data_IF_841129019186
#
_entry.id   IF_841129019186
#
_cell.length_a   1.000
_cell.length_b   1.000
_cell.length_c   1.000
_cell.angle_alpha   90.00
_cell.angle_beta   90.00
_cell.angle_gamma   90.00
#
_symmetry.space_group_name_H-M   'P 1'
#
loop_
_entity.id
_entity.type
_entity.pdbx_description
1 polymer ?
#
# COMPACT_ATOMS: atom_id res chain seq x y z
N UNK A 1 8.33 -11.56 -5.37
CA UNK A 1 8.10 -10.91 -4.55
C UNK A 1 6.62 -11.69 -3.47
N UNK A 2 7.43 -11.65 -2.11
CA UNK A 2 6.51 -12.14 -1.18
C UNK A 2 6.03 -11.35 0.10
N UNK A 3 4.90 -11.33 0.53
CA UNK A 3 4.58 -10.13 1.16
C UNK A 3 3.44 -11.07 2.28
N UNK A 4 4.05 -10.52 3.89
CA UNK A 4 3.17 -11.05 5.03
C UNK A 4 2.05 -9.63 5.05
N UNK A 5 0.96 -10.26 5.46
CA UNK A 5 0.19 -9.58 6.55
C UNK A 5 0.44 -9.38 7.40
N UNK A 6 0.10 -8.17 8.20
CA UNK A 6 0.84 -7.89 9.79
C UNK A 6 -0.89 -7.72 10.18
N UNK A 7 -2.03 -6.64 9.47
CA UNK A 7 -2.92 -6.81 10.23
C UNK A 7 -3.87 -6.43 8.98
N UNK A 8 -4.84 -6.81 9.04
CA UNK A 8 -6.13 -6.58 8.73
C UNK A 8 -7.77 -6.28 9.42
N UNK A 9 -7.67 -5.13 9.10
CA UNK A 9 -9.39 -4.74 10.57
C UNK A 9 -10.06 -4.06 9.68
N UNK A 10 -11.01 -4.66 9.38
CA UNK A 10 -11.94 -4.12 8.75
C UNK A 10 -13.61 -3.31 9.47
N UNK A 11 -13.08 -2.60 10.77
CA UNK A 11 -13.77 -2.06 11.62
C UNK A 11 -13.41 -0.53 11.50
N UNK A 12 -11.97 -0.37 10.98
CA UNK A 12 -11.39 1.07 11.13
C UNK A 12 -10.85 0.84 9.39
N UNK A 13 -10.97 -0.13 8.92
CA UNK A 13 -10.83 0.15 7.20
C UNK A 13 -8.70 -0.01 7.34
N UNK A 14 -8.25 -0.67 8.10
CA UNK A 14 -7.39 -0.59 8.46
C UNK A 14 -6.08 -2.03 7.65
N UNK A 15 -5.14 -1.74 6.98
CA UNK A 15 -4.39 -2.80 6.14
C UNK A 15 -3.44 -2.67 6.64
N UNK A 16 -2.08 -3.66 6.81
CA UNK A 16 -0.68 -3.34 7.16
C UNK A 16 0.25 -4.75 6.33
N UNK A 17 1.13 -4.99 5.49
CA UNK A 17 1.96 -5.83 5.32
C UNK A 17 3.47 -5.48 5.24
N UNK A 18 4.18 -6.57 5.57
CA UNK A 18 5.31 -6.54 5.14
C UNK A 18 5.94 -7.42 4.06
N UNK A 19 6.59 -6.63 3.28
CA UNK A 19 7.47 -7.55 2.35
C UNK A 19 8.58 -8.15 3.00
N UNK A 20 8.46 -9.81 2.62
CA UNK A 20 9.52 -10.51 3.40
C UNK A 20 10.45 -10.79 2.22
N UNK A 21 10.20 -11.33 0.85
CA UNK A 21 11.20 -11.59 0.09
C UNK A 21 11.11 -11.01 -1.45
N UNK A 22 12.33 -10.57 -1.72
CA UNK A 22 12.21 -10.23 -3.28
C UNK A 22 13.76 -9.57 -3.38
N UNK A 23 13.64 -8.69 -4.82
CA UNK A 23 14.97 -8.24 -5.14
C UNK A 23 15.12 -7.02 -4.41
N UNK A 24 14.22 -5.66 -4.12
CA UNK A 24 14.51 -4.82 -3.07
C UNK A 24 15.10 -5.08 -1.74
N UNK A 25 14.75 -6.40 -1.12
CA UNK A 25 15.39 -6.98 0.13
C UNK A 25 16.84 -7.58 0.04
N UNK A 26 17.51 -8.16 -1.02
CA UNK A 26 18.42 -9.08 -1.34
C UNK A 26 19.93 -8.13 -0.88
N UNK A 27 19.76 -6.48 -1.82
CA UNK A 27 21.01 -5.82 -1.73
C UNK A 27 20.86 -4.76 -0.64
N UNK A 28 19.66 -4.28 -0.89
CA UNK A 28 19.70 -2.44 -0.06
C UNK A 28 18.88 -2.56 1.17
N UNK A 29 18.12 -3.31 1.37
CA UNK A 29 16.85 -3.55 2.31
C UNK A 29 16.88 -4.52 3.40
N UNK A 30 16.86 -4.63 4.87
CA UNK A 30 16.05 -5.21 5.75
C UNK A 30 14.86 -5.80 5.53
N UNK A 31 14.18 -4.59 5.64
CA UNK A 31 12.21 -4.69 5.64
C UNK A 31 11.81 -3.97 4.43
N UNK A 32 10.46 -4.15 4.38
CA UNK A 32 9.61 -2.73 3.87
C UNK A 32 8.70 -3.14 4.83
N UNK A 33 7.70 -2.04 5.15
CA UNK A 33 6.27 -1.83 5.90
C UNK A 33 5.59 -1.13 4.93
N UNK A 34 4.38 -1.73 4.94
CA UNK A 34 3.15 -0.54 4.41
C UNK A 34 2.06 -0.66 5.27
N UNK A 35 1.62 0.49 5.00
CA UNK A 35 0.58 0.67 6.08
C UNK A 35 -0.65 1.17 4.99
N UNK A 36 -2.09 1.07 5.16
CA UNK A 36 -2.99 1.49 4.35
C UNK A 36 -3.80 1.88 5.46
N UNK A 37 -4.43 3.08 5.44
CA UNK A 37 -6.20 3.42 6.24
C UNK A 37 -7.30 3.73 5.13
N UNK A 38 -8.17 3.95 5.29
CA UNK A 38 -9.01 4.43 4.14
C UNK A 38 -10.53 5.18 5.37
N UNK A 39 -10.77 6.18 5.09
CA UNK A 39 -11.94 6.84 5.70
C UNK A 39 -13.06 7.11 4.86
N UNK A 40 -13.97 7.54 4.91
CA UNK A 40 -15.09 7.88 4.13
C UNK A 40 -15.15 9.59 4.51
N UNK A 41 -14.99 9.88 3.30
CA UNK A 41 -15.04 11.48 3.26
C UNK A 41 -16.12 12.02 2.79
N UNK A 42 -16.92 13.35 3.23
CA UNK A 42 -18.58 14.11 3.76
C UNK A 42 -18.83 14.27 2.21
N UNK A 43 -18.07 14.51 1.18
CA UNK A 43 -19.28 14.18 -0.31
C UNK A 43 -19.15 12.98 -0.66
N UNK A 44 -19.32 11.39 -0.01
CA UNK A 44 -19.51 10.67 -0.21
C UNK A 44 -18.27 9.30 -1.05
N UNK A 45 -17.14 10.33 -1.29
CA UNK A 45 -15.89 9.59 -1.26
C UNK A 45 -15.67 8.51 -0.51
N UNK A 46 -13.91 8.14 -0.95
CA UNK A 46 -13.04 8.05 -0.01
C UNK A 46 -11.55 8.61 0.40
N UNK A 47 -11.07 8.76 1.34
CA UNK A 47 -10.00 9.50 1.59
C UNK A 47 -9.16 8.72 2.25
N UNK A 48 -7.96 8.11 0.91
CA UNK A 48 -6.85 7.11 1.36
C UNK A 48 -5.83 7.12 1.75
N UNK A 49 -4.80 7.02 3.30
CA UNK A 49 -3.53 6.94 3.68
C UNK A 49 -3.01 6.10 3.77
N UNK A 50 -1.71 6.24 2.87
CA UNK A 50 -0.95 5.13 2.68
C UNK A 50 0.39 5.24 2.94
N UNK A 51 1.25 4.48 3.78
CA UNK A 51 2.37 4.73 3.86
C UNK A 51 3.35 3.95 3.84
N UNK A 52 4.70 3.94 3.64
CA UNK A 52 5.75 2.73 3.26
C UNK A 52 7.06 2.97 4.10
N UNK A 53 7.40 2.35 5.30
CA UNK A 53 8.56 2.61 5.85
C UNK A 53 9.72 1.75 5.46
N UNK A 54 11.08 2.23 5.13
CA UNK A 54 11.74 1.63 4.26
C UNK A 54 12.95 1.35 5.55
N UNK A 55 13.51 -0.16 5.55
CA UNK A 55 14.63 0.04 6.29
C UNK A 55 15.83 -0.74 5.73
N UNK A 56 16.71 0.58 5.77
CA UNK A 56 17.57 0.73 4.95
C UNK A 56 19.18 0.00 5.70
N UNK A 57 19.69 -0.50 4.83
CA UNK A 57 21.52 -1.11 5.35
C UNK A 57 21.98 0.18 5.38
N UNK A 58 22.91 0.70 6.34
CA UNK A 58 24.02 1.74 6.06
C UNK A 58 24.37 2.25 5.27
N UNK A 59 24.27 3.53 4.45
CA UNK A 59 24.45 4.23 3.28
C UNK A 59 23.65 4.06 2.27
N UNK A 60 22.48 3.05 2.14
CA UNK A 60 21.70 3.40 1.13
C UNK A 60 20.35 4.27 1.33
N UNK A 61 20.57 5.33 -0.21
CA UNK A 61 19.08 5.94 -0.39
C UNK A 61 18.13 5.02 -0.59
N UNK A 62 17.04 5.49 -0.55
CA UNK A 62 15.43 5.25 -1.06
C UNK A 62 15.18 6.29 -1.92
N UNK A 63 14.93 5.93 -3.09
CA UNK A 63 14.06 7.29 -3.74
C UNK A 63 12.86 7.27 -5.03
N UNK A 64 12.17 5.79 -4.46
CA UNK A 64 10.99 5.50 -5.70
C UNK A 64 10.60 4.76 -4.73
N UNK A 65 9.30 4.97 -4.61
CA UNK A 65 8.23 3.64 -3.93
C UNK A 65 6.67 4.18 -4.49
N UNK A 66 6.71 5.84 -3.90
CA UNK A 66 5.12 6.74 -3.96
C UNK A 66 4.42 6.36 -5.20
N UNK A 67 5.18 6.84 -6.40
CA UNK A 67 4.48 6.88 -7.34
C UNK A 67 3.81 5.52 -7.70
N UNK A 68 4.32 4.31 -7.58
CA UNK A 68 3.65 2.84 -8.01
C UNK A 68 2.85 3.11 -7.04
N UNK A 69 2.82 2.86 -6.05
CA UNK A 69 1.12 2.80 -5.13
C UNK A 69 -0.08 3.62 -5.82
N UNK A 70 0.30 5.12 -6.13
CA UNK A 70 -0.60 5.54 -6.55
C UNK A 70 -1.46 5.57 -7.91
N UNK A 71 -0.37 4.68 -8.84
CA UNK A 71 -0.84 4.42 -10.63
C UNK A 71 -1.74 3.11 -9.92
N UNK A 72 -1.47 2.12 -9.43
CA UNK A 72 -2.08 0.99 -9.00
C UNK A 72 -3.70 1.42 -8.15
N UNK A 73 -3.57 2.31 -7.67
CA UNK A 73 -4.96 2.79 -6.42
C UNK A 73 -5.71 3.57 -7.50
N UNK A 74 -5.27 4.48 -8.68
CA UNK A 74 -6.24 4.85 -9.39
C UNK A 74 -6.36 3.74 -10.49
N UNK A 75 -6.06 2.84 -11.05
CA UNK A 75 -5.93 2.38 -11.83
C UNK A 75 -7.65 1.06 -11.03
N UNK A 76 -7.59 0.41 -10.31
CA UNK A 76 -8.15 -0.17 -9.69
C UNK A 76 -9.30 0.83 -9.51
N UNK A 77 -9.50 2.51 -8.91
CA UNK A 77 -10.48 3.09 -8.72
C UNK A 77 -11.17 3.32 -10.39
N UNK A 78 -10.54 3.18 -11.14
CA UNK A 78 -10.80 3.39 -12.59
C UNK A 78 -11.70 2.11 -12.83
N UNK A 79 -11.52 1.29 -12.63
CA UNK A 79 -11.95 0.19 -13.11
C UNK A 79 -13.53 -0.11 -12.22
N UNK A 80 -13.38 0.23 -10.97
CA UNK A 80 -14.42 0.38 -10.12
C UNK A 80 -15.44 1.04 -10.29
N UNK A 81 -15.28 2.36 -10.58
CA UNK A 81 -16.10 4.00 -11.53
C UNK A 81 -16.77 3.14 -12.49
N UNK A 82 -15.98 2.43 -13.58
CA UNK A 82 -16.28 1.58 -14.77
C UNK A 82 -17.62 0.45 -14.46
N UNK A 83 -17.32 -0.08 -13.51
CA UNK A 83 -18.10 -1.24 -13.22
C UNK A 83 -18.97 -1.48 -11.43
N UNK A 84 -20.02 -0.65 -11.59
CA UNK A 84 -20.42 -0.46 -10.00
C UNK A 84 -21.08 -1.52 -8.98
N UNK A 85 -21.06 -2.57 -10.22
CA UNK A 85 -22.06 -3.87 -9.18
C UNK A 85 -20.87 -5.03 -9.03
N UNK A 86 -19.48 -4.61 -9.20
CA UNK A 86 -18.61 -5.47 -9.29
C UNK A 86 -18.60 -5.83 -7.74
N UNK A 87 -18.38 -5.03 -6.62
CA UNK A 87 -18.29 -5.36 -5.75
C UNK A 87 -19.42 -4.21 -4.61
N UNK A 88 -20.41 -4.20 -4.69
CA UNK A 88 -21.71 -4.10 -4.17
C UNK A 88 -22.56 -5.09 -3.01
#
# INVERSE_FOLDING_TARGET
MKHRIDALDEATMTYSYTLIEGDPLMDKLEKVTYETKMEASEDGGTKGKSGSTYYTKPGVEIKAGKEKAAGLLKAVEAYLLANPESYA
#
